data_IF_819429397801
#
_entry.id   IF_819429397801
#
_cell.length_a   1.000
_cell.length_b   1.000
_cell.length_c   1.000
_cell.angle_alpha   90.00
_cell.angle_beta   90.00
_cell.angle_gamma   90.00
#
_symmetry.space_group_name_H-M   'P 1'
#
loop_
_entity.id
_entity.type
_entity.pdbx_description
1 polymer ?
#
# COMPACT_ATOMS: atom_id res chain seq x y z
N UNK A 1 31.57 6.43 -45.10
CA UNK A 1 30.53 6.52 -46.28
C UNK A 1 30.04 5.23 -46.19
N UNK A 2 28.71 4.97 -45.68
CA UNK A 2 28.03 3.95 -45.57
C UNK A 2 26.59 3.88 -46.22
N UNK A 3 26.17 3.64 -47.62
CA UNK A 3 24.96 4.24 -48.08
C UNK A 3 23.16 4.29 -46.75
N UNK A 4 22.60 5.49 -46.80
CA UNK A 4 21.39 5.02 -46.70
C UNK A 4 20.61 4.89 -48.20
N UNK A 5 19.86 3.37 -48.26
CA UNK A 5 18.75 3.14 -49.47
C UNK A 5 17.78 4.08 -48.90
N UNK A 6 17.13 4.88 -49.67
CA UNK A 6 15.67 5.37 -49.26
C UNK A 6 15.06 4.79 -50.59
N UNK A 7 13.72 4.24 -49.91
CA UNK A 7 12.89 3.93 -50.51
C UNK A 7 11.55 4.81 -50.42
N UNK A 8 11.41 5.84 -51.48
CA UNK A 8 10.65 6.34 -51.64
C UNK A 8 9.05 6.48 -52.50
N UNK A 9 8.03 5.77 -51.97
CA UNK A 9 6.95 5.67 -52.46
C UNK A 9 6.09 7.25 -51.91
N UNK A 10 6.10 7.53 -53.66
CA UNK A 10 5.60 8.49 -54.21
C UNK A 10 3.87 8.11 -53.68
N UNK A 11 2.67 8.31 -52.91
CA UNK A 11 1.56 9.52 -52.62
C UNK A 11 1.20 9.76 -50.95
N UNK A 12 2.17 9.74 -49.88
CA UNK A 12 1.72 10.25 -48.82
C UNK A 12 2.70 11.13 -47.72
N UNK A 13 4.15 11.63 -48.56
CA UNK A 13 4.13 12.80 -48.12
C UNK A 13 5.07 12.49 -46.09
N UNK A 14 5.01 11.34 -45.76
CA UNK A 14 5.82 11.07 -44.09
C UNK A 14 7.14 9.99 -44.54
N UNK A 15 7.69 11.13 -44.27
CA UNK A 15 9.41 10.91 -44.04
C UNK A 15 9.16 9.84 -42.85
N UNK A 16 8.33 9.10 -42.53
CA UNK A 16 8.74 8.45 -40.88
C UNK A 16 9.75 7.47 -40.61
N UNK A 17 11.10 8.16 -40.14
CA UNK A 17 12.25 7.22 -39.79
C UNK A 17 11.55 6.64 -39.39
N UNK A 18 11.61 4.87 -39.52
CA UNK A 18 11.47 3.50 -39.09
C UNK A 18 12.08 3.30 -38.24
N UNK A 19 12.36 4.16 -36.78
CA UNK A 19 12.85 3.42 -35.93
C UNK A 19 13.26 2.00 -35.73
N UNK A 20 14.36 1.28 -36.37
CA UNK A 20 14.18 -0.09 -36.15
C UNK A 20 13.94 -0.55 -34.89
N UNK A 21 12.53 -0.95 -34.44
CA UNK A 21 12.22 -2.20 -33.07
C UNK A 21 13.19 -2.70 -32.58
N UNK A 22 14.46 -2.88 -31.77
CA UNK A 22 15.58 -3.76 -31.27
C UNK A 22 15.13 -4.37 -29.85
N UNK A 23 15.10 -5.55 -29.86
CA UNK A 23 15.48 -6.11 -28.58
C UNK A 23 16.84 -5.82 -27.71
N UNK A 24 16.65 -5.41 -26.64
CA UNK A 24 18.03 -4.94 -25.95
C UNK A 24 17.66 -6.17 -24.89
N UNK A 25 19.19 -6.88 -24.76
CA UNK A 25 19.63 -8.11 -23.69
C UNK A 25 20.58 -7.58 -23.05
N UNK A 26 19.80 -7.53 -21.98
CA UNK A 26 20.54 -7.29 -20.39
C UNK A 26 20.62 -8.71 -20.09
N UNK A 27 22.28 -9.30 -19.49
CA UNK A 27 22.11 -10.15 -19.00
C UNK A 27 23.67 -10.31 -17.94
N UNK A 28 23.27 -10.77 -16.27
CA UNK A 28 24.00 -10.41 -14.99
C UNK A 28 23.65 -11.62 -14.31
N UNK A 29 24.37 -12.69 -14.35
CA UNK A 29 24.27 -13.87 -14.03
C UNK A 29 23.58 -13.80 -12.31
N UNK A 30 22.52 -14.30 -12.26
CA UNK A 30 21.91 -15.21 -12.92
C UNK A 30 20.46 -14.54 -13.70
N UNK A 31 20.09 -13.77 -13.91
CA UNK A 31 19.25 -12.79 -14.30
C UNK A 31 19.52 -12.42 -15.91
N UNK A 32 17.98 -12.95 -16.56
CA UNK A 32 18.30 -12.34 -18.06
C UNK A 32 17.14 -11.36 -17.86
N UNK A 33 17.10 -10.33 -18.53
CA UNK A 33 16.31 -9.48 -19.23
C UNK A 33 16.27 -9.43 -20.68
N UNK A 34 15.22 -8.99 -21.07
CA UNK A 34 14.62 -8.79 -22.46
C UNK A 34 13.93 -7.41 -22.77
N UNK A 35 14.26 -6.19 -22.95
CA UNK A 35 13.72 -5.47 -23.06
C UNK A 35 13.43 -4.49 -24.61
N UNK A 36 11.61 -4.40 -25.23
CA UNK A 36 11.62 -3.46 -25.94
C UNK A 36 11.28 -2.12 -25.92
N UNK A 37 11.84 -1.49 -26.14
CA UNK A 37 11.29 -0.13 -25.39
C UNK A 37 9.66 0.43 -26.49
N UNK A 38 8.67 0.20 -25.40
CA UNK A 38 7.79 1.07 -26.00
C UNK A 38 7.60 2.43 -26.61
N UNK A 39 7.52 2.00 -27.87
CA UNK A 39 7.71 4.00 -28.84
C UNK A 39 6.41 3.61 -29.95
N UNK A 40 5.77 3.16 -29.60
CA UNK A 40 3.88 2.88 -30.65
C UNK A 40 3.11 2.36 -29.43
N UNK A 41 1.99 3.25 -29.61
CA UNK A 41 0.93 3.37 -28.32
C UNK A 41 -0.08 1.91 -29.09
N UNK A 42 0.21 1.69 -30.41
CA UNK A 42 -0.84 0.67 -31.19
C UNK A 42 0.14 -0.69 -31.14
N UNK A 43 1.27 -1.12 -30.33
CA UNK A 43 1.48 -2.50 -29.60
C UNK A 43 0.53 -2.73 -28.93
N UNK A 44 -0.02 -3.79 -28.86
CA UNK A 44 -1.12 -4.61 -28.62
C UNK A 44 0.01 -5.59 -27.80
N UNK A 45 0.46 -6.77 -28.22
CA UNK A 45 1.28 -7.59 -27.32
C UNK A 45 2.89 -7.26 -28.07
N UNK A 46 3.63 -8.57 -27.12
CA UNK A 46 5.02 -8.49 -27.78
C UNK A 46 5.57 -9.94 -27.31
N UNK A 47 5.73 -10.56 -28.03
CA UNK A 47 6.63 -12.24 -27.97
C UNK A 47 7.76 -12.08 -28.00
N UNK A 48 8.84 -12.53 -27.13
CA UNK A 48 10.01 -12.27 -27.04
C UNK A 48 10.01 -13.89 -27.61
N UNK A 49 11.67 -14.23 -28.35
CA UNK A 49 12.16 -15.18 -28.33
C UNK A 49 13.60 -15.77 -28.17
N UNK A 50 14.38 -16.24 -27.82
CA UNK A 50 15.33 -15.99 -26.77
C UNK A 50 16.28 -17.72 -26.99
N UNK A 51 17.49 -17.58 -27.32
CA UNK A 51 18.34 -18.87 -27.05
C UNK A 51 20.09 -18.48 -26.40
N UNK A 52 19.91 -19.57 -24.94
CA UNK A 52 21.42 -19.19 -24.19
C UNK A 52 22.50 -19.93 -24.55
N UNK A 53 21.88 -21.52 -25.31
CA UNK A 53 22.45 -22.28 -25.81
C UNK A 53 21.59 -23.61 -26.35
N UNK A 54 21.58 -23.72 -27.47
CA UNK A 54 20.54 -25.06 -28.12
C UNK A 54 19.09 -24.21 -28.51
N UNK A 55 17.84 -24.70 -27.89
CA UNK A 55 16.62 -24.29 -28.55
C UNK A 55 16.04 -22.66 -28.00
N UNK A 56 15.59 -22.45 -29.29
CA UNK A 56 14.60 -21.22 -28.86
C UNK A 56 13.50 -21.39 -27.75
N UNK A 57 13.64 -20.29 -27.17
CA UNK A 57 12.42 -20.24 -25.96
C UNK A 57 12.05 -19.05 -26.42
N UNK A 58 10.08 -19.22 -26.18
CA UNK A 58 9.03 -17.49 -26.16
C UNK A 58 8.70 -17.63 -25.04
N UNK A 59 8.86 -16.37 -24.75
CA UNK A 59 8.05 -15.90 -23.64
C UNK A 59 7.08 -14.11 -23.80
N UNK A 60 6.13 -14.61 -23.28
CA UNK A 60 4.73 -12.86 -23.65
C UNK A 60 5.63 -11.77 -22.83
N UNK A 61 5.49 -10.99 -23.43
CA UNK A 61 6.61 -9.84 -22.73
C UNK A 61 5.06 -8.55 -21.82
N UNK A 62 5.78 -8.25 -20.50
CA UNK A 62 5.13 -7.45 -19.78
C UNK A 62 5.22 -5.79 -20.18
N UNK A 63 3.74 -5.45 -20.15
CA UNK A 63 3.92 -3.90 -20.20
C UNK A 63 4.55 -2.80 -19.14
N UNK A 64 5.60 -2.02 -19.33
CA UNK A 64 5.96 -1.22 -17.98
C UNK A 64 6.06 -0.06 -18.24
N UNK A 65 6.48 0.64 -17.41
CA UNK A 65 6.81 2.30 -17.92
C UNK A 65 7.98 2.46 -18.57
N UNK A 66 8.71 1.76 -18.59
CA UNK A 66 10.13 1.58 -19.74
C UNK A 66 10.19 0.65 -20.98
N UNK A 67 8.81 0.05 -21.34
CA UNK A 67 8.70 -0.49 -22.27
C UNK A 67 8.24 -2.28 -22.16
N UNK A 68 8.09 -3.14 -23.05
CA UNK A 68 7.78 -4.37 -23.20
C UNK A 68 8.56 -5.39 -22.41
N UNK A 69 8.87 -5.92 -21.43
CA UNK A 69 9.84 -6.76 -20.83
C UNK A 69 9.58 -7.95 -20.70
N UNK A 70 10.66 -9.20 -20.49
CA UNK A 70 10.38 -10.46 -19.84
C UNK A 70 11.69 -10.59 -19.29
N UNK A 71 11.54 -11.17 -17.66
CA UNK A 71 12.61 -11.86 -16.78
C UNK A 71 12.82 -12.63 -16.65
N UNK A 72 13.87 -13.49 -16.13
CA UNK A 72 13.97 -14.74 -16.24
C UNK A 72 15.61 -14.88 -15.30
N UNK A 73 15.65 -16.09 -14.29
CA UNK A 73 16.81 -16.29 -13.82
C UNK A 73 17.29 -17.68 -14.98
N UNK A 74 18.49 -17.66 -15.39
CA UNK A 74 19.56 -18.52 -15.91
C UNK A 74 20.11 -19.26 -14.77
N UNK A 75 20.11 -20.72 -14.64
CA UNK A 75 21.27 -21.10 -14.02
C UNK A 75 22.38 -21.82 -14.89
N UNK A 76 22.12 -21.91 -15.77
CA UNK A 76 23.01 -22.46 -16.92
C UNK A 76 24.65 -21.32 -17.13
N UNK A 77 25.97 -22.06 -17.55
CA UNK A 77 26.41 -21.34 -18.05
C UNK A 77 26.31 -20.64 -19.37
N UNK A 78 26.60 -18.91 -19.55
CA UNK A 78 26.32 -18.36 -20.95
C UNK A 78 27.58 -18.11 -21.07
N UNK A 79 27.79 -18.31 -22.68
CA UNK A 79 28.96 -17.49 -23.78
C UNK A 79 27.88 -16.82 -24.66
N UNK A 80 27.08 -17.00 -24.83
CA UNK A 80 25.90 -16.23 -25.85
C UNK A 80 24.26 -16.20 -25.69
N UNK A 81 23.63 -15.28 -25.62
CA UNK A 81 22.43 -14.96 -25.51
C UNK A 81 21.86 -14.79 -27.01
N UNK A 82 20.87 -15.04 -27.71
CA UNK A 82 20.23 -14.20 -28.76
C UNK A 82 18.67 -14.21 -28.72
N UNK A 83 18.39 -13.04 -28.97
CA UNK A 83 16.92 -12.30 -29.28
C UNK A 83 16.67 -11.89 -29.88
N UNK A 84 15.65 -11.60 -30.06
CA UNK A 84 14.31 -11.05 -30.84
C UNK A 84 13.18 -11.28 -30.61
N UNK A 85 12.05 -10.25 -30.82
CA UNK A 85 10.76 -10.16 -30.53
C UNK A 85 9.35 -10.16 -31.84
N UNK A 86 8.45 -10.51 -31.67
CA UNK A 86 6.77 -10.77 -32.12
C UNK A 86 6.70 -9.24 -32.05
N UNK A 87 6.29 -8.54 -32.37
CA UNK A 87 5.42 -7.58 -32.27
C UNK A 87 4.14 -7.50 -32.91
N UNK A 88 2.90 -7.41 -32.25
CA UNK A 88 1.61 -7.32 -32.71
C UNK A 88 1.16 -5.91 -32.31
N UNK A 89 0.72 -5.75 -33.51
CA UNK A 89 -0.14 -4.07 -33.35
C UNK A 89 -1.82 -4.39 -33.06
N UNK A 90 -2.35 -3.62 -32.94
CA UNK A 90 -4.00 -3.49 -32.74
C UNK A 90 -4.76 -3.69 -33.82
N UNK A 91 -4.11 -2.90 -35.28
CA UNK A 91 -4.95 -3.27 -36.51
C UNK A 91 -4.28 -4.49 -36.87
N UNK A 92 -3.41 -5.55 -36.35
CA UNK A 92 -3.34 -6.82 -37.32
C UNK A 92 -2.16 -7.36 -37.72
N UNK A 93 -1.10 -6.04 -37.64
CA UNK A 93 0.07 -6.32 -38.49
C UNK A 93 0.96 -7.00 -37.87
N UNK A 94 1.82 -8.16 -37.65
CA UNK A 94 2.85 -8.17 -37.00
C UNK A 94 4.64 -8.30 -37.20
N UNK A 95 5.22 -7.67 -36.86
CA UNK A 95 6.36 -7.79 -37.15
C UNK A 95 7.61 -7.77 -36.26
N UNK A 96 8.65 -9.08 -36.60
CA UNK A 96 9.75 -9.13 -36.36
C UNK A 96 10.52 -8.46 -35.76
N UNK A 97 11.22 -8.14 -34.90
CA UNK A 97 12.51 -7.52 -34.94
C UNK A 97 13.71 -7.76 -35.43
N UNK A 98 14.88 -7.28 -35.71
CA UNK A 98 16.06 -8.06 -35.77
C UNK A 98 16.47 -8.85 -34.55
N UNK A 99 17.10 -10.21 -34.95
CA UNK A 99 17.78 -10.82 -34.12
C UNK A 99 19.41 -10.35 -33.69
N UNK A 100 19.05 -10.03 -32.19
CA UNK A 100 20.71 -9.83 -31.72
C UNK A 100 21.09 -10.83 -30.32
N UNK A 101 22.68 -10.38 -30.81
CA UNK A 101 23.66 -11.57 -29.46
C UNK A 101 23.99 -10.83 -29.01
N UNK A 102 24.39 -11.00 -27.73
CA UNK A 102 25.18 -10.83 -26.49
C UNK A 102 25.96 -11.83 -26.34
N UNK A 103 27.26 -11.79 -27.04
CA UNK A 103 28.24 -12.54 -26.07
C UNK A 103 29.15 -12.32 -25.05
N UNK A 104 29.38 -12.43 -23.92
CA UNK A 104 29.60 -12.62 -22.54
C UNK A 104 31.48 -12.72 -22.83
N UNK A 105 31.62 -11.50 -22.44
CA UNK A 105 33.40 -11.44 -22.70
C UNK A 105 34.05 -11.88 -21.25
N UNK A 106 34.96 -12.80 -20.95
CA UNK A 106 35.38 -13.85 -20.08
C UNK A 106 36.67 -13.18 -19.52
N UNK A 107 36.52 -11.61 -19.67
CA UNK A 107 38.15 -11.15 -18.44
C UNK A 107 38.01 -10.56 -17.66
N UNK A 108 38.61 -10.67 -16.63
CA UNK A 108 38.86 -9.71 -15.49
C UNK A 108 38.05 -8.55 -15.18
N UNK A 109 36.86 -8.82 -14.29
CA UNK A 109 35.99 -7.66 -13.68
C UNK A 109 36.99 -7.09 -12.21
N UNK A 110 37.41 -6.22 -11.79
CA UNK A 110 37.49 -5.93 -10.88
C UNK A 110 36.15 -5.49 -10.25
N UNK A 111 36.29 -6.41 -8.99
CA UNK A 111 34.74 -6.17 -8.45
C UNK A 111 34.52 -4.25 -7.74
N UNK A 112 33.63 -3.35 -8.47
CA UNK A 112 32.80 -2.58 -7.80
C UNK A 112 32.17 -2.58 -6.92
N UNK A 113 32.59 -1.85 -5.68
CA UNK A 113 31.54 -2.43 -4.09
C UNK A 113 29.74 -3.03 -4.53
N UNK A 114 29.36 -3.59 -3.78
CA UNK A 114 27.89 -3.80 -4.21
C UNK A 114 27.13 -3.08 -4.10
N UNK A 115 26.53 -2.69 -5.65
CA UNK A 115 25.19 -1.94 -5.59
C UNK A 115 23.96 -3.01 -5.17
N UNK A 116 23.28 -3.29 -4.14
CA UNK A 116 22.29 -4.38 -4.10
C UNK A 116 21.25 -3.41 -5.06
N UNK A 117 20.88 -4.91 -5.86
CA UNK A 117 19.74 -4.30 -7.11
C UNK A 117 18.59 -4.81 -5.83
N UNK A 118 17.41 -4.33 -5.99
CA UNK A 118 16.37 -4.22 -4.62
C UNK A 118 15.61 -5.41 -5.64
N UNK A 119 15.62 -6.34 -4.28
CA UNK A 119 14.68 -7.67 -5.37
C UNK A 119 13.40 -7.25 -4.99
N UNK A 120 12.28 -7.55 -5.42
CA UNK A 120 11.09 -7.57 -5.66
C UNK A 120 10.60 -8.73 -4.81
N UNK A 121 10.07 -8.88 -3.37
CA UNK A 121 9.62 -9.46 -3.09
C UNK A 121 8.09 -10.12 -2.97
N UNK A 122 7.50 -8.96 -3.21
CA UNK A 122 6.22 -8.84 -3.55
C UNK A 122 5.50 -7.64 -4.04
N UNK A 123 4.59 -8.31 -4.83
CA UNK A 123 3.80 -6.78 -5.62
C UNK A 123 2.25 -7.20 -5.49
N UNK A 124 1.68 -6.80 -5.63
CA UNK A 124 0.03 -6.54 -5.99
C UNK A 124 -0.50 -5.35 -6.41
N UNK A 125 -1.14 -5.64 -7.75
CA UNK A 125 -1.41 -4.50 -8.84
C UNK A 125 -2.54 -4.41 -8.95
N UNK A 126 -3.73 -4.98 -8.02
CA UNK A 126 -4.94 -5.20 -8.05
C UNK A 126 -6.25 -5.26 -8.97
N UNK A 127 -5.59 -5.42 -10.21
CA UNK A 127 -5.94 -5.86 -11.91
C UNK A 127 -7.11 -7.44 -11.70
N UNK A 128 -7.38 -8.06 -10.55
CA UNK A 128 -8.30 -9.11 -10.36
C UNK A 128 -9.26 -8.83 -9.55
N UNK A 129 -10.42 -9.34 -9.41
CA UNK A 129 -10.89 -9.37 -8.44
C UNK A 129 -10.73 -9.79 -7.23
N UNK A 130 -10.82 -8.55 -6.00
CA UNK A 130 -10.46 -9.15 -4.88
C UNK A 130 -11.88 -10.18 -4.32
N UNK A 131 -10.77 -11.50 -4.24
CA UNK A 131 -11.29 -12.13 -3.23
C UNK A 131 -11.05 -12.27 -1.82
N UNK A 132 -11.75 -11.84 -0.78
CA UNK A 132 -12.03 -11.66 0.43
C UNK A 132 -11.91 -13.14 1.41
N UNK A 133 -11.17 -14.26 0.71
CA UNK A 133 -11.25 -15.42 1.30
C UNK A 133 -9.98 -16.03 0.57
N UNK A 134 -8.95 -15.37 -0.41
CA UNK A 134 -7.71 -15.46 -0.53
C UNK A 134 -6.71 -15.49 0.44
N UNK A 135 -6.75 -15.86 1.33
CA UNK A 135 -5.96 -15.85 2.56
C UNK A 135 -4.03 -15.97 2.11
N UNK A 136 -3.84 -16.41 1.13
CA UNK A 136 -2.25 -16.03 0.64
C UNK A 136 -1.82 -15.09 0.48
N UNK A 137 -2.27 -13.97 0.05
CA UNK A 137 -2.47 -12.43 0.04
C UNK A 137 -2.69 -11.35 1.23
N UNK A 138 -3.64 -11.37 0.97
CA UNK A 138 -4.44 -10.52 1.90
C UNK A 138 -5.49 -10.93 3.25
N UNK A 139 -5.88 -10.55 4.12
CA UNK A 139 -6.61 -10.84 5.31
C UNK A 139 -7.31 -10.07 5.76
N UNK A 140 -8.62 -9.99 5.33
CA UNK A 140 -10.09 -8.85 6.03
C UNK A 140 -10.11 -9.21 7.08
N UNK A 141 -9.95 -7.96 7.69
CA UNK A 141 -10.41 -7.70 9.12
C UNK A 141 -12.34 -7.88 8.89
N UNK A 142 -13.05 -8.29 9.83
CA UNK A 142 -14.07 -8.68 10.25
C UNK A 142 -14.18 -8.81 11.43
N UNK A 143 -14.43 -7.69 11.98
CA UNK A 143 -15.01 -7.72 13.38
C UNK A 143 -15.41 -6.13 13.57
N UNK A 144 -16.33 -5.62 15.17
CA UNK A 144 -16.28 -4.21 15.86
C UNK A 144 -14.84 -3.79 16.93
N UNK A 145 -13.86 -4.66 16.51
CA UNK A 145 -12.86 -4.27 17.45
C UNK A 145 -12.14 -2.54 17.87
N UNK A 146 -11.80 -2.26 16.30
CA UNK A 146 -11.34 -0.93 16.07
C UNK A 146 -10.59 -0.76 16.83
N UNK A 147 -9.21 -1.12 17.02
CA UNK A 147 -8.19 -1.03 17.76
C UNK A 147 -8.15 -0.59 18.92
N UNK A 148 -9.20 -0.85 19.83
CA UNK A 148 -9.00 -0.11 21.47
C UNK A 148 -9.42 1.53 21.17
N UNK A 149 -9.67 2.11 19.92
CA UNK A 149 -9.89 3.46 19.78
C UNK A 149 -11.35 3.71 20.09
N UNK A 150 -12.36 2.67 20.28
CA UNK A 150 -13.74 2.52 20.26
C UNK A 150 -14.24 3.62 18.67
N UNK A 151 -13.82 3.28 17.70
CA UNK A 151 -14.20 3.49 16.46
C UNK A 151 -15.28 3.03 16.13
N UNK A 152 -16.07 3.92 15.07
CA UNK A 152 -17.51 4.06 15.03
C UNK A 152 -18.07 2.90 13.58
N UNK A 153 -17.04 2.49 13.45
CA UNK A 153 -17.09 1.26 12.13
C UNK A 153 -17.21 -0.59 12.83
N UNK A 154 -18.13 -1.09 11.79
CA UNK A 154 -17.48 -2.30 12.07
C UNK A 154 -16.47 -2.75 10.55
N UNK A 155 -15.70 -3.31 10.55
CA UNK A 155 -15.08 -4.06 9.61
C UNK A 155 -16.03 -5.21 9.03
N UNK A 156 -16.20 -5.38 7.63
CA UNK A 156 -16.82 -6.23 7.02
C UNK A 156 -15.81 -6.88 5.66
N UNK A 157 -16.01 -8.04 5.16
CA UNK A 157 -15.87 -8.93 3.68
C UNK A 157 -16.78 -8.42 2.96
N UNK A 158 -17.81 -7.35 3.08
CA UNK A 158 -18.41 -7.06 1.83
C UNK A 158 -17.94 -6.59 0.48
N UNK A 159 -18.68 -6.68 -0.18
CA UNK A 159 -17.94 -5.85 -1.63
C UNK A 159 -18.39 -4.51 -1.70
N UNK A 160 -19.18 -4.07 -0.75
CA UNK A 160 -19.18 -2.65 -0.83
C UNK A 160 -17.94 -1.96 0.18
N UNK A 161 -17.50 -2.34 0.57
CA UNK A 161 -16.42 -1.96 1.43
C UNK A 161 -14.98 -2.47 1.36
N UNK A 162 -15.01 -3.54 0.83
CA UNK A 162 -13.69 -3.82 0.39
C UNK A 162 -14.07 -4.87 -1.20
N UNK A 163 -13.32 -3.84 -1.98
CA UNK A 163 -13.42 -4.73 -3.74
C UNK A 163 -12.69 -4.46 -4.44
N UNK A 164 -12.54 -4.52 -5.78
CA UNK A 164 -11.39 -4.02 -6.68
C UNK A 164 -12.53 -3.80 -8.15
N UNK A 165 -11.84 -2.34 -8.42
CA UNK A 165 -12.19 -1.69 -9.31
C UNK A 165 -11.50 -1.46 -10.13
N UNK A 166 -11.54 -1.57 -12.05
CA UNK A 166 -10.14 -0.67 -12.71
C UNK A 166 -8.67 -0.76 -11.99
N UNK A 167 -8.19 -1.76 -12.00
CA UNK A 167 -7.43 -1.93 -11.46
C UNK A 167 -7.05 -1.44 -9.65
N UNK A 168 -7.55 -0.99 -9.11
CA UNK A 168 -7.47 -0.36 -7.94
C UNK A 168 -8.41 -1.27 -6.86
N UNK A 169 -7.98 -1.56 -5.86
CA UNK A 169 -8.60 -1.70 -4.55
C UNK A 169 -9.06 -0.60 -3.41
N UNK A 170 -10.58 -0.67 -3.33
CA UNK A 170 -11.45 0.05 -2.65
C UNK A 170 -11.01 -0.21 -1.09
N UNK A 171 -11.22 0.42 -0.49
CA UNK A 171 -11.76 0.24 1.41
C UNK A 171 -12.02 1.53 1.16
N UNK A 172 -13.67 1.00 1.54
CA UNK A 172 -14.58 2.00 1.60
C UNK A 172 -15.83 2.39 2.53
N UNK A 173 -15.77 3.51 3.39
CA UNK A 173 -16.93 3.65 4.33
C UNK A 173 -18.29 3.60 3.94
N UNK A 174 -19.30 2.73 4.44
CA UNK A 174 -20.39 3.30 4.25
C UNK A 174 -21.47 3.43 5.62
N UNK A 175 -22.19 4.48 5.26
CA UNK A 175 -23.43 4.34 6.54
C UNK A 175 -23.77 2.37 6.63
N UNK A 176 -23.51 2.17 7.72
CA UNK A 176 -24.72 0.71 8.18
C UNK A 176 -25.94 0.34 7.61
N UNK A 177 -26.94 1.55 7.59
CA UNK A 177 -28.38 1.22 7.20
C UNK A 177 -28.04 1.72 6.39
N UNK A 178 -27.32 1.36 4.83
CA UNK A 178 -27.25 1.34 3.47
C UNK A 178 -27.07 0.45 2.86
N UNK A 179 -27.38 -0.84 3.73
CA UNK A 179 -27.11 -2.24 3.92
C UNK A 179 -28.89 -2.75 4.11
N UNK A 180 -29.49 -3.33 3.33
CA UNK A 180 -30.61 -3.76 3.73
C UNK A 180 -31.03 -4.98 4.65
N UNK A 181 -29.96 -5.38 5.57
CA UNK A 181 -29.80 -6.31 6.30
C UNK A 181 -29.95 -5.00 7.73
N UNK A 182 -30.37 -3.83 7.99
CA UNK A 182 -30.01 -2.91 8.97
C UNK A 182 -30.80 -1.51 8.52
N UNK A 183 -31.54 -1.55 9.58
CA UNK A 183 -32.11 -0.10 9.53
C UNK A 183 -32.00 0.41 10.90
N UNK A 184 -32.79 1.66 10.92
CA UNK A 184 -32.28 2.56 12.37
C UNK A 184 -32.52 2.12 13.26
N UNK A 185 -33.42 1.08 13.54
CA UNK A 185 -33.98 0.48 15.07
C UNK A 185 -33.11 -0.98 15.15
N UNK A 186 -32.67 -1.65 14.69
CA UNK A 186 -31.66 -2.77 14.64
C UNK A 186 -29.98 -2.18 15.34
N UNK A 187 -30.00 -0.74 14.35
CA UNK A 187 -28.44 0.18 15.44
C UNK A 187 -29.29 0.76 16.78
N UNK A 188 -30.08 0.51 17.20
CA UNK A 188 -30.23 0.99 18.64
C UNK A 188 -30.73 0.03 19.87
N UNK A 189 -31.48 -1.30 18.73
CA UNK A 189 -31.89 -1.75 19.92
C UNK A 189 -31.86 -3.57 19.24
N UNK A 190 -30.97 -3.98 18.18
CA UNK A 190 -30.79 -4.92 17.64
C UNK A 190 -29.71 -5.85 18.41
N UNK A 191 -29.28 -6.80 17.93
CA UNK A 191 -27.60 -7.32 17.92
C UNK A 191 -26.74 -7.54 16.85
N UNK A 192 -25.65 -7.48 16.50
CA UNK A 192 -24.53 -7.32 15.42
C UNK A 192 -24.04 -8.87 16.20
N UNK A 193 -24.36 -9.67 15.68
CA UNK A 193 -23.47 -11.08 15.58
C UNK A 193 -22.75 -11.13 14.51
N UNK A 194 -21.71 -10.87 14.47
CA UNK A 194 -20.62 -10.79 13.25
C UNK A 194 -20.31 -11.92 12.72
N UNK A 195 -20.36 -13.16 13.55
CA UNK A 195 -20.07 -14.23 12.61
C UNK A 195 -21.34 -14.77 12.06
N UNK A 196 -22.19 -15.06 12.45
CA UNK A 196 -23.53 -15.31 12.06
C UNK A 196 -24.05 -14.14 10.70
N UNK A 197 -23.95 -13.00 10.50
CA UNK A 197 -23.75 -11.58 9.16
C UNK A 197 -22.65 -12.09 8.30
N UNK A 198 -21.50 -12.28 8.12
CA UNK A 198 -20.48 -12.31 7.74
C UNK A 198 -19.89 -13.70 7.75
N UNK A 199 -20.47 -15.05 8.07
CA UNK A 199 -19.89 -16.08 7.85
C UNK A 199 -18.25 -16.25 9.09
N UNK A 200 -17.76 -15.27 9.78
CA UNK A 200 -16.90 -15.12 10.43
C UNK A 200 -16.53 -14.01 11.57
N UNK A 201 -15.64 -14.04 12.78
CA UNK A 201 -14.89 -13.06 13.21
C UNK A 201 -13.82 -13.09 13.54
N UNK A 202 -13.16 -12.13 12.90
CA UNK A 202 -11.58 -11.94 12.83
C UNK A 202 -11.11 -11.51 14.50
N UNK A 203 -11.68 -11.07 15.29
CA UNK A 203 -11.22 -10.41 16.12
C UNK A 203 -12.24 -10.65 17.72
N UNK A 204 -12.29 -10.92 18.46
CA UNK A 204 -13.66 -10.59 19.53
C UNK A 204 -12.61 -9.73 20.68
N UNK A 205 -11.71 -9.13 20.43
CA UNK A 205 -11.34 -7.91 21.43
C UNK A 205 -11.95 -7.09 22.02
N UNK A 206 -12.42 -6.48 22.88
CA UNK A 206 -13.43 -5.72 23.30
C UNK A 206 -14.93 -5.93 22.75
N UNK A 207 -15.17 -6.64 22.95
CA UNK A 207 -16.94 -7.23 22.19
C UNK A 207 -16.94 -7.00 20.83
N UNK A 208 -15.58 -7.42 19.82
CA UNK A 208 -15.51 -7.69 18.40
C UNK A 208 -16.52 -7.87 17.87
N UNK A 209 -16.96 -9.38 18.09
CA UNK A 209 -17.75 -10.65 17.38
C UNK A 209 -19.17 -10.16 17.71
N UNK A 210 -19.80 -9.59 19.07
CA UNK A 210 -21.13 -9.12 19.15
C UNK A 210 -21.66 -8.38 19.71
N UNK A 211 -22.43 -7.28 19.63
CA UNK A 211 -22.53 -6.23 20.34
C UNK A 211 -24.17 -5.64 20.60
N UNK A 212 -24.63 -5.46 21.40
CA UNK A 212 -26.00 -5.23 21.53
C UNK A 212 -26.70 -3.93 21.27
N UNK A 213 -27.23 -2.94 20.21
CA UNK A 213 -27.62 -1.99 20.52
C UNK A 213 -28.16 -1.12 21.40
N UNK A 214 -28.44 -2.25 22.45
CA UNK A 214 -29.38 -1.39 23.72
C UNK A 214 -28.86 -1.46 24.63
N UNK A 215 -27.33 -1.94 24.69
CA UNK A 215 -26.07 -1.38 25.65
C UNK A 215 -25.46 0.12 24.90
N UNK A 216 -25.70 0.32 23.96
CA UNK A 216 -25.23 1.60 23.37
C UNK A 216 -25.44 1.09 21.90
N UNK A 217 -25.69 2.48 21.22
CA UNK A 217 -25.77 2.27 19.22
C UNK A 217 -24.30 1.60 19.17
N UNK A 218 -24.86 0.56 17.53
CA UNK A 218 -24.16 -0.53 16.97
C UNK A 218 -23.49 0.67 16.09
N UNK A 219 -22.34 0.08 15.42
CA UNK A 219 -21.13 0.64 14.37
C UNK A 219 -22.52 1.28 13.71
N UNK A 220 -22.69 2.63 13.62
CA UNK A 220 -23.51 3.27 12.25
C UNK A 220 -22.66 3.16 11.36
N UNK A 221 -21.67 2.49 11.25
CA UNK A 221 -20.85 2.87 9.73
C UNK A 221 -20.21 0.99 9.55
N UNK A 222 -20.18 0.67 8.26
CA UNK A 222 -19.50 -0.25 7.71
C UNK A 222 -18.64 0.20 7.15
N UNK A 223 -16.81 -0.91 7.04
CA UNK A 223 -15.57 -0.21 6.36
C UNK A 223 -14.75 -1.41 6.26
N UNK A 224 -13.59 -1.22 5.57
CA UNK A 224 -12.80 -2.28 5.19
C UNK A 224 -11.42 -1.97 6.17
N UNK A 225 -10.86 -3.24 6.48
CA UNK A 225 -9.60 -3.22 6.57
C UNK A 225 -8.96 -4.28 6.16
N UNK A 226 -7.53 -4.53 5.59
CA UNK A 226 -6.93 -5.70 5.54
C UNK A 226 -5.38 -5.76 5.44
N UNK A 227 -5.09 -6.72 5.86
CA UNK A 227 -3.31 -7.61 6.11
C UNK A 227 -2.65 -7.78 5.10
N UNK A 228 -1.24 -7.10 5.28
CA UNK A 228 -1.17 -8.60 3.79
C UNK A 228 -0.29 -9.92 4.83
N UNK A 229 -0.10 -11.36 3.86
CA UNK A 229 0.24 -12.21 4.04
C UNK A 229 2.38 -11.63 4.41
N UNK A 230 2.73 -11.51 3.31
CA UNK A 230 4.37 -10.73 3.44
C UNK A 230 3.96 -9.92 4.27
N UNK A 231 5.52 -10.29 5.00
CA UNK A 231 5.89 -9.35 5.86
C UNK A 231 7.21 -9.67 5.81
N UNK A 232 7.87 -7.80 5.70
CA UNK A 232 9.58 -7.99 5.63
C UNK A 232 9.88 -6.81 6.79
N UNK A 233 11.85 -7.33 6.96
CA UNK A 233 12.20 -6.64 8.18
C UNK A 233 12.67 -5.57 7.81
N UNK A 234 13.49 -5.56 6.57
CA UNK A 234 14.18 -4.59 6.15
C UNK A 234 14.04 -4.41 4.45
N UNK A 235 14.52 -3.16 3.89
CA UNK A 235 13.70 -2.79 2.61
C UNK A 235 13.01 -1.95 2.75
N UNK A 236 12.33 -2.04 1.11
CA UNK A 236 11.16 -0.70 1.09
C UNK A 236 10.06 -1.33 0.83
N UNK A 237 9.03 -0.60 1.67
CA UNK A 237 7.39 -1.08 1.33
C UNK A 237 6.65 0.63 0.82
N UNK A 238 6.26 0.21 -0.32
CA UNK A 238 5.26 1.21 -1.25
C UNK A 238 4.03 0.84 -1.59
N UNK A 239 3.57 2.14 -1.46
CA UNK A 239 1.58 2.01 -1.23
C UNK A 239 1.46 3.05 -2.31
N UNK A 240 1.50 3.09 -3.46
CA UNK A 240 0.30 3.93 -4.39
C UNK A 240 -1.08 4.23 -3.86
N UNK A 241 -1.51 5.36 -3.54
CA UNK A 241 -2.30 5.22 -2.86
C UNK A 241 -2.99 7.04 -2.96
N UNK A 242 -4.24 6.91 -3.48
CA UNK A 242 -5.22 8.11 -2.74
C UNK A 242 -6.07 7.91 -1.64
N UNK A 243 -5.48 8.87 -0.62
CA UNK A 243 -6.38 9.01 0.54
C UNK A 243 -7.42 9.45 0.46
N UNK A 244 -8.81 9.11 1.26
CA UNK A 244 -10.44 9.51 1.27
C UNK A 244 -10.71 10.99 1.93
N UNK A 245 -11.14 11.63 1.45
CA UNK A 245 -11.62 12.82 2.17
C UNK A 245 -12.99 12.72 2.43
N UNK A 246 -13.71 13.12 3.71
CA UNK A 246 -15.43 13.41 4.28
C UNK A 246 -15.06 13.52 5.77
N UNK A 247 -15.44 14.09 6.41
CA UNK A 247 -15.53 14.86 8.12
C UNK A 247 -15.08 13.27 8.88
N UNK A 248 -14.79 13.00 9.57
CA UNK A 248 -14.83 12.12 10.58
C UNK A 248 -14.16 10.92 9.89
N UNK A 249 -13.63 10.58 9.04
CA UNK A 249 -12.77 9.33 8.03
C UNK A 249 -11.27 9.33 8.82
N UNK A 250 -10.86 8.29 9.09
CA UNK A 250 -10.27 7.92 9.70
C UNK A 250 -9.11 6.96 9.15
N UNK A 251 -8.56 7.19 7.66
CA UNK A 251 -7.39 5.77 6.85
C UNK A 251 -6.34 6.46 7.42
N UNK A 252 -5.69 4.45 7.52
CA UNK A 252 -4.62 4.85 7.76
C UNK A 252 -3.83 3.53 6.65
N UNK A 253 -1.79 3.69 6.55
CA UNK A 253 -1.19 3.13 5.96
C UNK A 253 -0.34 2.62 6.88
N UNK A 254 -0.37 1.44 7.35
CA UNK A 254 0.55 0.99 9.00
C UNK A 254 0.86 -0.26 8.47
N UNK A 255 2.13 -0.65 9.20
CA UNK A 255 2.75 -1.93 9.99
C UNK A 255 2.46 -2.32 11.02
N UNK A 256 2.09 -4.02 11.52
CA UNK A 256 2.54 -4.21 12.66
C UNK A 256 3.38 -5.30 12.62
N UNK A 257 3.99 -5.73 13.86
CA UNK A 257 5.02 -7.01 13.61
C UNK A 257 4.70 -8.21 13.80
N UNK A 258 4.99 -9.01 12.76
CA UNK A 258 4.23 -10.65 12.46
C UNK A 258 4.41 -11.48 13.58
N UNK A 259 5.33 -11.36 14.59
CA UNK A 259 5.16 -11.98 15.70
C UNK A 259 5.73 -10.68 16.82
N UNK A 260 5.03 -10.63 18.00
CA UNK A 260 5.05 -10.10 19.33
C UNK A 260 6.73 -10.22 20.46
N UNK A 261 7.79 -10.17 19.44
CA UNK A 261 8.83 -10.86 20.02
C UNK A 261 9.22 -9.94 21.07
N UNK A 262 8.61 -9.18 21.55
CA UNK A 262 9.18 -8.45 22.93
C UNK A 262 8.48 -8.02 23.68
N UNK A 263 6.89 -8.65 23.56
CA UNK A 263 5.87 -8.61 24.15
C UNK A 263 4.22 -7.46 23.98
N UNK A 264 3.67 -7.13 24.13
CA UNK A 264 2.45 -6.80 23.73
C UNK A 264 2.29 -5.72 23.31
N UNK A 265 1.68 -4.66 22.21
CA UNK A 265 1.77 -3.48 22.09
C UNK A 265 1.80 -2.38 23.21
N UNK A 266 2.98 -1.43 22.86
CA UNK A 266 3.60 -0.77 21.82
C UNK A 266 4.95 -1.63 22.15
N UNK A 267 5.47 -2.99 23.23
CA UNK A 267 6.79 -3.22 23.27
C UNK A 267 7.00 -3.89 21.50
N UNK A 268 6.52 -4.46 20.82
CA UNK A 268 6.82 -5.02 19.57
C UNK A 268 6.90 -4.05 18.54
N UNK A 269 6.76 -2.72 18.85
CA UNK A 269 6.53 -2.04 18.08
C UNK A 269 4.96 -2.10 16.85
N UNK A 270 5.08 -0.53 16.65
CA UNK A 270 4.03 -0.29 15.44
C UNK A 270 4.16 0.97 14.42
N UNK A 271 4.31 0.72 13.36
CA UNK A 271 4.85 1.59 12.33
C UNK A 271 3.20 2.31 11.68
N UNK A 272 3.33 4.09 11.87
CA UNK A 272 2.17 4.42 10.60
C UNK A 272 3.16 5.37 9.86
N UNK A 273 3.32 4.46 8.29
CA UNK A 273 3.64 4.82 7.18
C UNK A 273 3.38 6.56 6.84
N UNK A 274 1.68 6.35 7.37
CA UNK A 274 0.67 7.14 6.72
C UNK A 274 -0.78 7.51 7.60
N UNK A 275 -1.41 8.42 8.51
CA UNK A 275 -2.26 8.39 8.91
C UNK A 275 -3.05 9.78 8.82
N UNK A 276 -4.13 9.85 8.35
CA UNK A 276 -5.19 11.61 8.54
C UNK A 276 -5.81 11.07 8.94
N UNK A 277 -7.08 12.40 9.37
CA UNK A 277 -8.00 12.80 9.20
C UNK A 277 -8.45 13.26 7.75
N UNK A 278 -9.88 12.65 7.33
CA UNK A 278 -10.71 13.12 6.37
C UNK A 278 -11.23 14.63 6.03
N UNK A 279 -11.27 15.19 7.28
CA UNK A 279 -11.62 16.58 7.51
C UNK A 279 -11.09 17.46 6.58
N UNK A 280 -11.81 18.61 5.87
CA UNK A 280 -11.24 19.41 5.07
C UNK A 280 -10.52 20.54 6.33
N UNK A 281 -9.23 20.81 5.59
CA UNK A 281 -8.60 22.03 6.46
C UNK A 281 -7.24 21.71 6.86
N UNK A 282 -6.40 22.18 8.02
CA UNK A 282 -5.07 22.35 7.96
C UNK A 282 -4.74 20.92 9.34
N UNK A 283 -5.58 20.48 10.05
CA UNK A 283 -5.49 19.44 10.91
C UNK A 283 -6.40 18.18 9.84
N UNK A 284 -6.64 18.14 8.53
CA UNK A 284 -7.22 16.80 8.26
C UNK A 284 -5.99 16.40 6.87
N UNK A 285 -7.66 16.75 5.43
CA UNK A 285 -6.70 15.69 4.70
C UNK A 285 -5.43 16.60 3.71
N UNK A 286 -5.30 17.90 4.45
CA UNK A 286 -3.98 19.13 3.84
C UNK A 286 -2.65 17.97 4.52
N UNK A 287 -3.01 17.37 5.96
CA UNK A 287 -2.03 16.91 6.88
C UNK A 287 -2.04 15.50 7.05
N UNK A 288 -0.66 14.76 6.91
CA UNK A 288 -0.68 13.57 7.15
C UNK A 288 0.31 13.50 8.58
N UNK A 289 0.28 12.51 8.76
CA UNK A 289 1.42 11.84 9.90
C UNK A 289 1.76 10.37 9.65
N UNK A 290 3.17 10.49 9.97
CA UNK A 290 3.84 9.64 9.95
C UNK A 290 4.49 9.09 11.63
N UNK A 291 4.12 8.16 11.87
CA UNK A 291 5.02 7.85 13.48
C UNK A 291 5.38 6.82 13.38
N UNK A 292 6.01 6.20 14.96
CA UNK A 292 6.52 5.03 15.47
C UNK A 292 6.23 4.50 16.48
N UNK A 293 5.52 3.74 17.15
CA UNK A 293 4.71 3.21 18.28
C UNK A 293 5.92 2.39 19.39
N UNK A 294 6.34 3.05 20.21
CA UNK A 294 7.23 2.00 20.87
C UNK A 294 7.55 2.27 22.43
N UNK A 295 7.73 1.34 23.22
CA UNK A 295 7.68 1.90 24.84
C UNK A 295 7.76 0.22 25.34
N UNK A 296 8.04 0.13 26.92
CA UNK A 296 7.64 -0.81 27.84
C UNK A 296 6.40 -1.16 28.30
N UNK A 297 5.15 -0.37 27.92
CA UNK A 297 3.77 -0.32 28.41
C UNK A 297 3.25 0.68 27.50
N UNK A 298 1.16 0.01 27.58
CA UNK A 298 0.61 0.97 26.90
C UNK A 298 0.71 2.55 26.88
N UNK A 299 0.52 2.52 28.60
CA UNK A 299 1.02 4.07 29.24
C UNK A 299 1.98 4.68 28.98
N UNK A 300 3.05 3.69 28.69
CA UNK A 300 4.98 4.47 28.47
C UNK A 300 5.04 4.37 27.45
N UNK A 301 3.34 4.79 25.73
CA UNK A 301 4.48 4.38 24.84
C UNK A 301 5.14 5.95 24.50
N UNK A 302 6.27 6.18 23.37
CA UNK A 302 7.32 7.06 23.18
C UNK A 302 6.80 7.71 22.27
N UNK A 303 5.81 7.48 21.05
CA UNK A 303 5.64 7.89 20.05
C UNK A 303 5.95 9.34 19.48
N UNK A 304 5.89 10.18 20.35
CA UNK A 304 6.12 11.07 20.32
C UNK A 304 7.33 11.84 20.21
N UNK A 305 8.36 10.76 20.83
CA UNK A 305 9.65 11.34 20.05
C UNK A 305 9.97 10.64 18.64
N UNK A 306 9.14 10.30 18.07
CA UNK A 306 9.42 9.75 16.88
C UNK A 306 7.80 9.92 15.85
N UNK A 307 7.38 11.12 16.02
CA UNK A 307 6.41 11.54 15.37
C UNK A 307 6.88 13.18 14.46
N UNK A 308 6.31 12.59 13.24
CA UNK A 308 6.32 13.93 12.39
C UNK A 308 5.31 14.02 11.55
N UNK A 309 4.80 15.23 10.91
CA UNK A 309 3.63 15.71 10.34
C UNK A 309 3.97 16.03 8.69
N UNK A 310 3.39 16.33 7.99
CA UNK A 310 3.83 16.83 6.72
C UNK A 310 2.71 17.43 6.35
N UNK A 311 2.30 18.91 5.91
CA UNK A 311 1.53 19.93 5.13
C UNK A 311 1.45 19.40 3.47
N UNK A 312 0.61 19.08 3.03
CA UNK A 312 0.58 19.31 1.19
C UNK A 312 1.31 20.95 0.67
N UNK A 313 0.86 21.08 -0.34
CA UNK A 313 1.17 22.47 -0.61
C UNK A 313 0.38 23.24 -0.69
N UNK A 314 0.16 24.67 -0.68
CA UNK A 314 -0.08 25.96 -0.48
C UNK A 314 -1.85 25.53 -1.69
N UNK A 315 -3.30 25.26 -1.36
CA UNK A 315 -3.89 25.56 -2.06
C UNK A 315 -4.67 24.45 -2.61
N UNK A 316 -3.56 22.85 -2.40
CA UNK A 316 -3.79 21.58 -2.56
C UNK A 316 -4.15 20.57 -1.31
N UNK A 317 -4.75 19.47 -1.22
CA UNK A 317 -4.66 18.42 -0.24
C UNK A 317 -4.38 16.91 -0.71
N UNK A 318 -4.08 16.22 0.39
CA UNK A 318 -3.28 15.07 -0.11
C UNK A 318 -4.05 13.98 -0.83
N UNK A 319 -5.25 14.37 -1.10
CA UNK A 319 -6.76 13.75 -1.70
C UNK A 319 -6.56 14.01 -3.20
N UNK A 320 -6.18 15.18 -3.60
CA UNK A 320 -6.34 15.36 -4.80
C UNK A 320 -5.37 14.77 -5.95
N UNK A 321 -4.59 13.35 -5.57
CA UNK A 321 -4.22 12.88 -6.54
C UNK A 321 -3.58 11.32 -5.80
N UNK A 322 -3.16 10.36 -6.56
CA UNK A 322 -2.40 9.52 -5.96
C UNK A 322 -1.00 9.89 -5.71
N UNK A 323 -0.83 9.11 -4.71
CA UNK A 323 1.05 9.71 -4.03
C UNK A 323 0.87 8.13 -4.07
N UNK A 324 2.44 8.12 -3.60
CA UNK A 324 3.58 6.87 -3.43
C UNK A 324 3.84 6.87 -1.71
N UNK A 325 3.06 6.22 -1.02
CA UNK A 325 3.42 6.11 0.47
C UNK A 325 4.52 5.09 0.54
N UNK A 326 5.83 5.55 1.10
CA UNK A 326 7.24 4.47 1.35
C UNK A 326 7.22 4.53 2.62
N UNK A 327 8.17 3.64 2.62
CA UNK A 327 8.76 3.27 4.42
C UNK A 327 10.43 2.84 3.63
N UNK A 328 10.96 2.73 4.01
CA UNK A 328 12.77 2.58 3.63
C UNK A 328 13.01 2.43 5.45
N UNK A 329 13.27 1.11 5.63
CA UNK A 329 13.98 0.32 6.53
C UNK A 329 15.22 -0.04 6.69
N UNK A 330 16.42 0.24 7.15
CA UNK A 330 17.58 -0.44 7.50
C UNK A 330 17.33 -0.78 8.77
N UNK A 331 18.72 -1.63 8.91
CA UNK A 331 19.59 -1.55 10.39
C UNK A 331 19.78 -0.26 10.97
N UNK A 332 20.46 0.84 10.27
CA UNK A 332 20.85 1.92 10.69
C UNK A 332 19.46 2.92 10.42
N UNK A 333 18.75 3.41 10.21
CA UNK A 333 17.25 3.87 9.82
C UNK A 333 15.94 3.39 9.78
N UNK A 334 14.89 4.23 10.20
CA UNK A 334 13.63 4.03 9.20
C UNK A 334 13.26 5.59 8.67
N UNK A 335 13.09 5.56 7.40
CA UNK A 335 12.40 6.85 6.87
C UNK A 335 11.18 6.47 6.04
N UNK A 336 10.15 7.62 6.09
CA UNK A 336 8.37 7.63 5.77
C UNK A 336 8.70 8.40 4.79
N UNK A 337 8.03 8.46 3.60
CA UNK A 337 7.89 9.23 2.85
C UNK A 337 6.72 9.31 1.74
N UNK A 338 6.39 10.84 1.01
CA UNK A 338 5.17 10.65 0.29
C UNK A 338 6.09 11.29 -1.12
N UNK A 339 5.84 10.89 -2.28
CA UNK A 339 6.55 10.80 -3.06
C UNK A 339 7.70 11.20 -3.19
N UNK A 340 8.67 10.96 -2.67
CA UNK A 340 10.11 10.37 -2.82
C UNK A 340 10.80 11.90 -1.41
N UNK A 341 9.73 12.59 -0.96
CA UNK A 341 9.79 13.47 0.03
C UNK A 341 9.87 12.72 1.46
N UNK A 342 10.84 12.80 2.37
CA UNK A 342 10.94 12.65 3.65
C UNK A 342 10.05 13.19 4.92
N UNK A 343 9.01 12.38 4.97
CA UNK A 343 7.92 12.63 6.42
C UNK A 343 8.71 12.28 7.63
N UNK A 344 8.69 11.12 8.28
CA UNK A 344 9.72 11.07 9.45
C UNK A 344 10.72 10.37 9.23
N UNK A 345 11.88 10.63 9.98
CA UNK A 345 13.67 9.99 9.69
C UNK A 345 14.29 9.95 11.14
N UNK A 346 14.56 8.50 11.20
CA UNK A 346 14.94 8.17 12.71
C UNK A 346 16.09 6.98 11.91
N UNK A 347 17.29 7.57 12.93
CA UNK A 347 18.41 6.64 12.71
C UNK A 347 18.35 6.00 13.68
N UNK A 348 19.13 4.55 13.78
CA UNK A 348 19.37 3.81 15.02
C UNK A 348 19.83 4.78 16.53
N UNK A 349 19.39 4.52 17.21
CA UNK A 349 19.94 5.24 18.58
C UNK A 349 20.98 4.60 18.95
N UNK A 350 21.85 5.30 19.17
CA UNK A 350 23.50 4.89 19.70
C UNK A 350 23.32 3.56 20.48
N UNK A 351 22.47 3.90 21.44
CA UNK A 351 22.18 3.30 22.76
C UNK A 351 21.12 2.20 22.78
N UNK A 352 20.13 2.18 21.44
CA UNK A 352 19.01 1.78 21.18
C UNK A 352 17.91 2.47 22.24
N UNK A 353 16.33 2.26 21.52
CA UNK A 353 15.35 3.09 21.82
C UNK A 353 15.32 2.82 23.24
N UNK A 354 15.52 1.92 24.04
CA UNK A 354 15.16 1.97 25.27
C UNK A 354 15.77 3.35 26.04
N UNK A 355 17.19 3.56 25.87
CA UNK A 355 17.83 4.63 26.09
C UNK A 355 17.06 6.15 25.61
N UNK A 356 17.15 6.12 24.37
CA UNK A 356 16.07 6.95 23.69
C UNK A 356 15.31 7.58 24.37
N UNK A 357 14.17 6.88 24.78
CA UNK A 357 12.96 6.88 25.29
C UNK A 357 12.93 6.90 27.08
N UNK A 358 14.36 6.91 27.56
CA UNK A 358 14.41 7.00 29.20
C UNK A 358 14.03 6.12 29.79
N UNK A 359 13.75 4.89 29.21
CA UNK A 359 12.93 3.61 29.70
C UNK A 359 14.15 3.07 31.08
N UNK A 360 13.74 2.76 32.37
CA UNK A 360 14.20 2.11 33.20
C UNK A 360 14.91 1.01 33.40
N UNK A 361 14.52 0.26 32.49
CA UNK A 361 15.16 -1.13 31.92
C UNK A 361 14.97 -1.10 30.40
N UNK A 362 16.21 -1.83 29.88
CA UNK A 362 16.51 -2.42 29.01
C UNK A 362 15.16 -3.66 28.05
N UNK A 363 13.99 -3.39 27.71
CA UNK A 363 13.13 -4.64 27.75
C UNK A 363 13.33 -5.15 26.09
N UNK A 364 14.46 -4.72 25.50
CA UNK A 364 14.77 -4.99 24.26
C UNK A 364 16.12 -5.47 24.05
N UNK A 365 16.56 -5.67 25.02
CA UNK A 365 17.85 -6.45 25.02
C UNK A 365 18.67 -7.45 24.12
N UNK A 366 17.49 -8.84 23.85
CA UNK A 366 17.94 -10.00 22.88
C UNK A 366 18.14 -8.97 21.37
N UNK A 367 17.24 -7.62 21.20
CA UNK A 367 17.63 -7.19 19.93
C UNK A 367 18.92 -6.61 19.46
N UNK A 368 18.33 -6.10 18.14
CA UNK A 368 19.35 -4.78 17.88
C UNK A 368 19.17 -3.09 18.64
N UNK A 369 20.23 -2.24 18.07
CA UNK A 369 19.74 -1.38 18.14
C UNK A 369 18.66 -0.37 17.63
N UNK A 370 18.07 -0.77 16.06
CA UNK A 370 16.78 -0.76 15.95
C UNK A 370 15.44 -1.54 16.46
N UNK A 371 15.63 -2.09 17.55
CA UNK A 371 14.59 -2.83 18.25
C UNK A 371 13.26 -1.51 19.28
N UNK A 372 12.45 -2.12 18.86
CA UNK A 372 11.55 -2.97 18.47
C UNK A 372 11.56 -3.14 16.76
N UNK A 373 11.79 -2.52 16.10
CA UNK A 373 11.70 -2.07 15.08
C UNK A 373 12.66 -3.19 13.96
N UNK A 374 13.39 -3.79 14.70
CA UNK A 374 14.10 -5.35 13.92
C UNK A 374 13.26 -6.29 13.78
N UNK A 375 12.60 -6.65 13.73
CA UNK A 375 11.74 -8.04 13.09
C UNK A 375 10.72 -7.81 11.86
N UNK A 376 9.90 -9.00 11.69
CA UNK A 376 9.27 -8.63 10.50
C UNK A 376 8.00 -8.17 10.55
N UNK A 377 7.32 -7.22 9.97
CA UNK A 377 6.45 -6.26 10.17
C UNK A 377 5.39 -6.89 8.43
N UNK A 378 4.34 -6.74 8.81
CA UNK A 378 3.24 -6.87 7.91
C UNK A 378 2.31 -5.68 7.77
N UNK A 379 1.83 -5.53 6.62
CA UNK A 379 1.26 -3.74 5.88
C UNK A 379 -0.26 -4.27 6.33
N UNK A 380 -1.10 -2.73 6.63
CA UNK A 380 -1.93 -2.83 7.00
C UNK A 380 -2.70 -1.70 6.21
N UNK A 381 -3.83 -1.75 5.82
CA UNK A 381 -4.78 -0.79 4.77
C UNK A 381 -5.88 -0.72 5.48
N UNK A 382 -6.09 0.51 5.92
CA UNK A 382 -8.38 0.51 6.74
C UNK A 382 -8.64 1.89 6.49
N UNK A 383 -9.47 1.76 6.71
CA UNK A 383 -10.64 3.13 6.66
C UNK A 383 -10.83 3.12 7.79
N UNK A 384 -10.86 3.55 8.91
CA UNK A 384 -11.54 3.84 9.90
C UNK A 384 -12.50 4.93 10.21
N UNK A 385 -13.46 5.11 11.06
CA UNK A 385 -14.44 6.47 11.09
C UNK A 385 -14.64 6.76 12.88
N UNK A 386 -14.37 8.39 13.10
CA UNK A 386 -14.85 8.62 14.42
C UNK A 386 -13.83 7.99 15.45
N UNK A 387 -14.06 7.46 16.70
CA UNK A 387 -13.39 7.52 17.83
C UNK A 387 -13.21 8.06 19.27
N UNK A 388 -13.15 7.61 20.28
CA UNK A 388 -12.90 8.30 21.67
C UNK A 388 -11.80 8.71 21.96
N UNK A 389 -10.67 8.12 21.54
CA UNK A 389 -9.05 8.16 21.56
C UNK A 389 -8.70 9.37 22.09
N UNK A 390 -9.28 10.64 21.69
CA UNK A 390 -8.64 11.65 21.31
C UNK A 390 -8.00 12.24 20.43
N UNK A 391 -7.73 11.29 19.19
CA UNK A 391 -7.34 11.48 17.98
C UNK A 391 -8.16 12.67 17.06
N UNK A 392 -9.53 12.74 17.22
CA UNK A 392 -10.23 13.34 16.38
C UNK A 392 -10.03 14.48 18.66
N UNK A 393 -9.73 15.29 18.52
CA UNK A 393 -9.77 16.48 19.34
C UNK A 393 -10.84 17.65 19.87
N UNK A 394 -11.44 17.07 20.95
CA UNK A 394 -12.55 18.23 21.39
C UNK A 394 -12.40 19.53 21.27
N UNK A 395 -11.15 19.63 21.26
CA UNK A 395 -10.74 21.41 21.47
C UNK A 395 -9.96 21.70 20.11
N UNK A 396 -9.91 21.09 19.08
CA UNK A 396 -9.34 21.40 17.77
C UNK A 396 -10.48 22.01 17.28
N UNK A 397 -9.89 23.32 15.85
CA UNK A 397 -10.54 23.61 15.10
C UNK A 397 -10.68 23.05 13.62
N UNK A 398 -11.93 22.09 14.10
CA UNK A 398 -12.01 21.92 12.74
C UNK A 398 -12.86 22.24 11.21
N UNK A 399 -12.99 23.28 11.58
CA UNK A 399 -13.77 24.30 10.53
C UNK A 399 -15.20 24.07 10.49
N UNK A 400 -15.46 22.92 11.23
CA UNK A 400 -16.97 22.29 11.53
C UNK A 400 -16.86 21.78 13.07
N UNK A 401 -18.59 21.89 13.54
CA UNK A 401 -18.24 21.32 14.94
C UNK A 401 -18.14 19.88 14.99
N UNK A 402 -17.20 19.24 16.16
CA UNK A 402 -17.32 17.89 15.76
C UNK A 402 -18.76 17.39 16.85
N UNK A 403 -19.45 16.02 16.22
CA UNK A 403 -20.55 16.09 16.79
C UNK A 403 -20.48 15.20 18.02
N UNK A 404 -19.47 14.84 18.75
CA UNK A 404 -19.15 13.83 19.89
C UNK A 404 -17.75 14.53 20.67
N UNK A 405 -18.05 14.03 22.22
CA UNK A 405 -17.21 14.52 22.65
C UNK A 405 -16.38 12.98 23.27
N UNK A 406 -15.03 12.86 23.47
CA UNK A 406 -14.49 11.90 23.61
C UNK A 406 -14.45 11.10 24.60
N UNK A 407 -15.83 11.83 25.60
CA UNK A 407 -15.84 11.01 27.46
C UNK A 407 -17.32 10.85 27.00
N UNK A 408 -18.05 10.99 25.94
CA UNK A 408 -19.56 10.98 25.53
C UNK A 408 -19.57 9.52 25.89
N UNK A 409 -20.33 8.63 26.60
CA UNK A 409 -21.15 7.04 26.66
C UNK A 409 -22.13 7.00 25.71
N UNK A 410 -22.15 8.08 24.51
CA UNK A 410 -22.82 7.68 23.55
C UNK A 410 -22.60 8.43 21.94
N UNK A 411 -20.80 8.14 22.00
CA UNK A 411 -20.60 9.04 20.97
C UNK A 411 -20.63 8.31 19.89
N UNK A 412 -21.13 6.90 19.44
CA UNK A 412 -22.20 6.78 18.46
C UNK A 412 -23.42 7.17 18.09
N UNK A 413 -24.03 7.13 18.71
CA UNK A 413 -25.58 7.93 19.21
C UNK A 413 -25.29 9.35 18.65
N UNK A 414 -24.27 10.22 19.17
CA UNK A 414 -23.78 11.54 19.04
C UNK A 414 -23.59 11.35 17.30
N UNK A 415 -22.67 11.35 16.94
CA UNK A 415 -21.91 11.13 15.36
C UNK A 415 -23.06 10.59 14.22
N UNK A 416 -23.73 10.00 14.86
CA UNK A 416 -24.85 9.27 13.64
C UNK A 416 -26.45 10.00 13.67
N UNK A 417 -26.33 10.75 15.14
CA UNK A 417 -27.56 11.84 14.82
C UNK A 417 -27.12 12.84 14.24
N UNK A 418 -26.21 13.41 14.09
CA UNK A 418 -25.30 14.71 13.39
C UNK A 418 -24.86 13.95 11.52
N UNK A 419 -25.68 13.17 11.49
CA UNK A 419 -25.10 12.80 10.29
C UNK A 419 -25.47 13.48 8.89
N UNK A 420 -26.65 14.14 8.93
CA UNK A 420 -26.89 15.42 7.92
C UNK A 420 -25.76 16.78 7.73
N UNK A 421 -25.17 16.39 8.64
CA UNK A 421 -23.68 17.89 8.78
C UNK A 421 -22.77 16.99 8.01
N UNK A 422 -22.47 15.56 8.67
CA UNK A 422 -21.21 15.32 8.05
C UNK A 422 -21.03 14.33 6.77
N UNK A 423 -22.14 13.85 6.72
CA UNK A 423 -22.09 12.47 5.50
C UNK A 423 -22.87 13.59 4.32
N UNK A 424 -23.10 14.26 4.03
CA UNK A 424 -22.88 15.32 2.44
C UNK A 424 -21.90 15.27 1.99
N UNK A 425 -20.43 15.49 3.40
CA UNK A 425 -19.66 15.06 2.79
C UNK A 425 -18.86 14.12 2.29
N UNK A 426 -18.73 12.81 2.54
CA UNK A 426 -18.78 11.45 2.05
C UNK A 426 -19.49 11.99 0.36
N UNK A 427 -18.66 11.89 -0.51
CA UNK A 427 -18.99 11.89 -1.96
C UNK A 427 -18.19 10.27 -3.03
N UNK A 428 -19.16 9.59 -2.80
CA UNK A 428 -18.70 8.44 -3.39
C UNK A 428 -17.51 7.84 -3.10
N UNK A 429 -16.81 7.67 -4.44
CA UNK A 429 -15.08 6.95 -4.05
C UNK A 429 -14.46 8.16 -3.44
N UNK A 430 -14.74 9.54 -3.46
CA UNK A 430 -13.83 10.29 -2.56
C UNK A 430 -13.32 9.99 -1.10
N UNK A 431 -14.81 9.04 -0.28
CA UNK A 431 -14.44 8.41 1.04
C UNK A 431 -13.87 7.32 0.89
N UNK A 432 -13.22 6.56 -0.04
CA UNK A 432 -12.60 5.51 -0.17
C UNK A 432 -11.32 6.02 -0.22
N UNK A 433 -10.03 4.84 0.47
CA UNK A 433 -8.94 5.15 0.76
C UNK A 433 -8.74 3.86 -1.05
N UNK A 434 -8.13 4.69 -1.91
CA UNK A 434 -8.10 3.97 -3.49
C UNK A 434 -6.55 3.27 -3.38
N UNK A 435 -6.43 1.90 -4.00
CA UNK A 435 -4.90 1.75 -3.82
C UNK A 435 -4.68 0.90 -5.04
N UNK A 436 -3.69 1.78 -5.97
CA UNK A 436 -3.10 1.25 -7.20
C UNK A 436 -2.24 0.04 -7.19
N UNK A 437 -1.29 0.05 -6.20
CA UNK A 437 -0.30 -0.73 -6.00
C UNK A 437 0.48 -1.13 -4.76
N UNK A 438 0.77 -1.99 -4.52
CA UNK A 438 1.68 -2.58 -3.14
C UNK A 438 2.44 -3.40 -3.63
N UNK A 439 3.99 -3.03 -3.09
CA UNK A 439 5.29 -3.03 -3.34
C UNK A 439 5.96 -3.66 -2.46
N UNK A 440 6.99 -4.67 -2.35
CA UNK A 440 7.70 -5.06 -1.47
C UNK A 440 9.04 -5.08 -2.14
N UNK A 441 10.39 -4.73 -1.46
CA UNK A 441 11.73 -4.83 -1.85
C UNK A 441 12.74 -5.00 -1.18
N UNK A 442 13.96 -5.85 -1.00
CA UNK A 442 15.03 -6.18 -0.59
C UNK A 442 16.38 -4.80 -0.58
#
# INVERSE_FOLDING_TARGET
IQCCVCYCSLWTGVCATQAQLRVQIEYSTPHLKLLLPDTDSEIRDVVFHYAIHGPIHTARAVRTSFGWQFSRDITEHVHSITAYADVHYKNGLAITTTRHTLTADTQNVILPGSRRIRAVLFREDFNQEFDPWNMHTWKVEVSMFGGRNWEFQVYTNDKKNVYTRDGNLYLAPVPTVNDPRFDENFLKTGTMDVAELWGLCTNNADYGCSRSGANGMLPPVMSGKVSSQPAIRYGTVEVRARIPRGDWIWPAIWMMPKDSVYGVWPRSGEIDIMETRGNAGPLGVETVSSTLHWGDAWDNNKWSLTHAEKSSPAGKTWHDDFHVWKIERTPDHIKTFIDDQVILSVDAPADGFWKFGGLSSNVWSSGSKMAPFDQDFYLILNVAVGGINGYFSDTANWGVRKPWANNSPHANLDFWTARDDWLPTWQGDQSALVVDYVEFRD
#
